data_IF_388802274491
#
_entry.id   IF_388802274491
#
_cell.length_a   1.000
_cell.length_b   1.000
_cell.length_c   1.000
_cell.angle_alpha   90.00
_cell.angle_beta   90.00
_cell.angle_gamma   90.00
#
_symmetry.space_group_name_H-M   'P 1'
#
loop_
_entity.id
_entity.type
_entity.pdbx_description
1 polymer ?
#
# COMPACT_ATOMS: atom_id res chain seq x y z
N UNK A 1 21.78 18.36 15.69
CA UNK A 1 20.44 19.07 15.65
C UNK A 1 19.95 19.63 14.09
N UNK A 2 20.84 20.24 13.65
CA UNK A 2 20.46 20.55 11.93
C UNK A 2 20.31 19.22 11.09
N UNK A 3 21.61 18.37 11.29
CA UNK A 3 21.62 17.00 10.15
C UNK A 3 20.22 16.44 10.32
N UNK A 4 19.57 16.06 11.74
CA UNK A 4 18.60 15.14 11.86
C UNK A 4 17.13 16.00 11.18
N UNK A 5 16.83 17.32 10.74
CA UNK A 5 16.23 18.24 10.40
C UNK A 5 16.16 18.18 8.77
N UNK A 6 17.73 18.25 8.79
CA UNK A 6 17.70 18.13 6.65
C UNK A 6 17.35 16.77 6.39
N UNK A 7 18.01 14.92 7.23
CA UNK A 7 17.53 13.94 6.63
C UNK A 7 16.16 14.09 6.74
N UNK A 8 15.29 14.82 7.26
CA UNK A 8 13.42 14.32 7.52
C UNK A 8 13.51 14.96 6.37
N UNK A 9 13.81 16.36 5.94
CA UNK A 9 12.96 16.59 4.81
C UNK A 9 13.52 15.99 3.51
N UNK A 10 14.57 15.97 3.05
CA UNK A 10 14.82 14.93 2.26
C UNK A 10 13.68 13.91 1.88
N UNK A 11 13.69 12.88 2.92
CA UNK A 11 13.22 11.87 3.19
C UNK A 11 11.47 12.00 2.64
N UNK A 12 10.88 13.38 3.16
CA UNK A 12 9.16 13.93 2.98
C UNK A 12 9.50 14.22 1.30
N UNK A 13 10.78 15.36 0.89
CA UNK A 13 10.46 15.82 -0.77
C UNK A 13 10.84 14.10 -1.49
N UNK A 14 11.47 13.10 -1.47
CA UNK A 14 11.55 12.16 -2.20
C UNK A 14 10.30 11.27 -1.91
N UNK A 15 9.59 11.33 -0.97
CA UNK A 15 8.65 10.25 -0.72
C UNK A 15 7.19 10.91 -1.67
N UNK A 16 7.02 12.39 -1.65
CA UNK A 16 6.08 12.60 -2.44
C UNK A 16 6.63 13.13 -4.03
N UNK A 17 7.48 12.86 -4.44
CA UNK A 17 7.91 12.75 -5.63
C UNK A 17 7.87 11.06 -6.47
N UNK A 18 7.90 10.17 -5.49
CA UNK A 18 7.55 8.95 -5.97
C UNK A 18 6.36 8.79 -6.20
N UNK A 19 5.01 9.73 -5.96
CA UNK A 19 3.69 9.44 -6.06
C UNK A 19 2.91 8.16 -5.72
N UNK A 20 3.81 7.74 -4.78
CA UNK A 20 3.77 6.27 -3.59
C UNK A 20 2.97 6.18 -2.98
N UNK A 21 2.47 7.80 -2.28
CA UNK A 21 1.66 8.48 -1.08
C UNK A 21 0.96 9.29 -1.56
N UNK A 22 -0.40 8.77 -0.95
CA UNK A 22 -1.55 9.88 -1.53
C UNK A 22 -0.89 11.13 -1.03
N UNK A 23 -0.89 12.21 -1.88
CA UNK A 23 -0.35 13.37 -1.42
C UNK A 23 -1.60 14.46 -0.47
N UNK A 24 -2.82 13.78 0.03
CA UNK A 24 -3.79 14.19 0.50
C UNK A 24 -3.04 14.35 2.23
N UNK A 25 -2.45 13.12 2.58
CA UNK A 25 -2.07 12.31 3.96
C UNK A 25 -1.22 13.33 5.11
N UNK A 26 -0.99 13.87 5.97
CA UNK A 26 -0.61 14.54 6.57
C UNK A 26 0.29 14.05 7.33
N UNK A 27 0.78 12.61 7.31
CA UNK A 27 1.57 11.65 7.82
C UNK A 27 1.71 10.54 7.19
N UNK A 28 3.43 10.46 7.14
CA UNK A 28 4.07 9.48 6.15
C UNK A 28 4.32 8.43 7.05
N UNK A 29 3.18 7.87 6.96
CA UNK A 29 3.31 6.26 7.68
C UNK A 29 3.26 5.11 5.99
N UNK A 30 4.91 4.48 7.07
CA UNK A 30 5.51 3.30 5.75
C UNK A 30 4.26 1.77 6.30
N UNK A 31 4.93 1.10 4.79
CA UNK A 31 3.84 -0.16 5.07
C UNK A 31 4.84 -0.79 6.42
N UNK A 32 4.58 -1.84 7.11
CA UNK A 32 4.73 -2.24 7.65
C UNK A 32 5.96 -3.68 6.91
N UNK A 33 5.71 -3.87 6.00
CA UNK A 33 6.14 -4.77 5.05
C UNK A 33 5.97 -3.94 3.85
N UNK A 34 7.28 -3.44 3.34
CA UNK A 34 7.09 -2.42 1.75
C UNK A 34 7.16 -3.89 0.72
N UNK A 35 7.67 -4.67 1.57
CA UNK A 35 8.16 -5.76 -0.14
C UNK A 35 6.73 -6.37 -0.78
N UNK A 36 5.97 -6.52 0.35
CA UNK A 36 4.70 -7.58 0.73
C UNK A 36 4.05 -5.88 -0.03
N UNK A 37 3.81 -4.86 0.31
CA UNK A 37 2.94 -3.69 -0.41
C UNK A 37 2.93 -3.12 -1.56
N UNK A 38 4.41 -3.27 -1.89
CA UNK A 38 4.51 -2.93 -3.15
C UNK A 38 4.16 -4.02 -4.03
N UNK A 39 4.27 -5.09 -4.05
CA UNK A 39 3.76 -6.65 -4.84
C UNK A 39 2.15 -5.98 -4.90
N UNK A 40 1.81 -6.28 -4.14
CA UNK A 40 0.38 -6.16 -4.13
C UNK A 40 0.07 -4.95 -4.94
N UNK A 41 0.63 -4.32 -4.79
CA UNK A 41 0.32 -2.80 -5.42
C UNK A 41 0.68 -2.63 -6.73
N UNK A 42 1.58 -3.29 -7.17
CA UNK A 42 2.49 -4.17 -8.77
C UNK A 42 1.13 -4.71 -9.61
N UNK A 43 0.82 -5.81 -8.77
CA UNK A 43 -0.65 -6.80 -9.13
C UNK A 43 -1.90 -5.90 -9.73
N UNK A 44 -2.30 -5.20 -8.11
CA UNK A 44 -3.45 -4.25 -8.08
C UNK A 44 -3.33 -3.67 -9.50
N UNK A 45 -2.28 -2.99 -9.81
CA UNK A 45 -2.42 -2.24 -11.18
C UNK A 45 -2.57 -2.92 -12.30
N UNK A 46 -1.94 -3.96 -12.38
CA UNK A 46 -2.43 -4.84 -13.50
C UNK A 46 -3.16 -5.53 -13.93
N UNK A 47 -3.86 -5.67 -12.75
CA UNK A 47 -5.27 -6.21 -12.59
C UNK A 47 -6.57 -4.82 -13.38
N UNK A 48 -6.39 -3.74 -12.58
CA UNK A 48 -7.21 -2.69 -13.10
C UNK A 48 -6.62 -2.32 -14.35
N UNK A 49 -5.44 -2.35 -15.03
CA UNK A 49 -4.96 -2.15 -16.31
C UNK A 49 -6.05 -3.79 -17.14
N UNK A 50 -6.36 -4.22 -16.93
CA UNK A 50 -7.10 -5.48 -17.48
C UNK A 50 -8.77 -5.69 -16.96
N UNK A 51 -8.77 -4.38 -16.61
CA UNK A 51 -10.11 -3.73 -16.36
C UNK A 51 -10.76 -5.12 -15.50
N UNK A 52 -10.14 -5.48 -14.54
CA UNK A 52 -10.93 -6.51 -13.81
C UNK A 52 -11.57 -5.78 -12.16
N UNK A 53 -12.96 -6.10 -11.88
CA UNK A 53 -13.28 -5.77 -10.68
C UNK A 53 -12.72 -6.54 -9.58
N UNK A 54 -11.97 -6.49 -8.92
CA UNK A 54 -11.17 -6.18 -7.31
C UNK A 54 -11.82 -6.28 -6.20
N UNK A 55 -12.14 -6.87 -5.40
CA UNK A 55 -12.27 -6.96 -4.32
C UNK A 55 -11.47 -6.98 -3.01
N UNK A 56 -12.47 -6.37 -1.92
CA UNK A 56 -10.97 -6.13 -0.65
C UNK A 56 -10.61 -7.89 -0.26
N UNK A 57 -11.28 -8.76 -0.23
CA UNK A 57 -11.07 -9.83 0.19
C UNK A 57 -10.12 -10.88 -0.78
N UNK A 58 -9.50 -10.09 -2.44
CA UNK A 58 -9.05 -10.75 -3.40
C UNK A 58 -7.70 -10.14 -2.52
N UNK A 59 -7.33 -8.76 -2.20
CA UNK A 59 -6.25 -8.25 -2.00
C UNK A 59 -5.57 -8.68 -1.03
N UNK A 60 -6.38 -9.20 -0.02
CA UNK A 60 -5.89 -9.93 1.83
C UNK A 60 -5.17 -11.19 0.82
N UNK A 61 -6.17 -12.21 0.17
CA UNK A 61 -5.57 -13.42 -0.53
C UNK A 61 -3.91 -12.98 -1.33
N UNK A 62 -4.02 -12.43 -1.79
CA UNK A 62 -2.69 -11.90 -2.91
C UNK A 62 -1.78 -11.20 -2.05
N UNK A 63 -2.28 -10.59 -0.95
CA UNK A 63 -1.24 -10.47 0.25
C UNK A 63 -0.96 -11.04 0.76
N UNK A 64 -1.46 -12.30 1.18
CA UNK A 64 -0.98 -13.34 1.65
C UNK A 64 -0.21 -14.62 0.90
N UNK A 65 -0.21 -14.34 -0.40
CA UNK A 65 0.24 -15.23 -1.59
C UNK A 65 1.77 -14.72 -1.35
N UNK A 66 2.16 -13.24 -1.39
CA UNK A 66 2.96 -12.31 -2.08
C UNK A 66 4.00 -12.72 -0.32
N UNK A 67 2.93 -12.85 0.90
CA UNK A 67 3.84 -12.98 2.02
C UNK A 67 4.99 -14.08 1.98
N UNK A 68 4.15 -15.33 1.91
CA UNK A 68 4.97 -16.68 1.54
C UNK A 68 6.06 -16.65 0.48
N UNK A 69 5.72 -16.02 -0.22
CA UNK A 69 6.58 -16.05 -1.99
C UNK A 69 7.79 -15.11 -1.19
N UNK A 70 7.28 -14.11 -0.21
CA UNK A 70 8.92 -13.57 0.24
C UNK A 70 9.45 -14.36 1.89
N UNK A 71 8.77 -15.55 2.05
CA UNK A 71 9.27 -15.82 3.71
C UNK A 71 8.61 -15.65 4.75
N UNK A 72 7.77 -14.79 4.55
CA UNK A 72 6.87 -14.07 6.01
C UNK A 72 5.77 -14.59 6.01
N UNK A 73 5.91 -16.15 6.44
CA UNK A 73 4.55 -16.38 6.28
C UNK A 73 3.42 -16.50 8.12
N UNK A 74 3.88 -15.69 8.72
CA UNK A 74 3.63 -15.34 10.24
C UNK A 74 2.66 -13.80 9.56
N UNK A 75 3.04 -13.15 8.35
CA UNK A 75 2.01 -12.41 8.03
C UNK A 75 0.38 -13.17 7.82
N UNK A 76 -0.46 -11.81 8.51
CA UNK A 76 -1.73 -11.56 8.42
C UNK A 76 -2.26 -10.58 7.97
N UNK A 77 -2.68 -10.71 6.72
CA UNK A 77 -3.90 -10.27 5.45
C UNK A 77 -4.83 -9.89 6.69
N UNK A 78 -4.62 -8.85 7.59
CA UNK A 78 -5.88 -9.04 8.30
C UNK A 78 -6.95 -7.18 7.70
N UNK A 79 -8.26 -7.15 8.00
CA UNK A 79 -8.67 -6.21 7.79
C UNK A 79 -7.85 -4.40 7.76
N UNK A 80 -7.12 -4.64 9.07
CA UNK A 80 -6.51 -3.37 8.73
C UNK A 80 -4.78 -3.12 8.12
N UNK A 81 -4.87 -4.28 7.60
CA UNK A 81 -4.12 -4.76 6.10
C UNK A 81 -4.98 -3.91 4.84
N UNK A 82 -5.71 -3.80 4.54
CA UNK A 82 -6.73 -3.66 3.99
C UNK A 82 -6.83 -1.63 3.76
N UNK A 83 -7.41 -1.59 4.99
CA UNK A 83 -7.73 0.05 5.43
C UNK A 83 -6.12 1.10 5.07
N UNK A 84 -5.19 0.19 5.50
CA UNK A 84 -4.02 1.17 5.65
C UNK A 84 -3.78 0.80 3.88
N UNK A 85 -3.42 0.10 3.23
CA UNK A 85 -3.22 -0.33 1.81
C UNK A 85 -4.00 0.46 1.27
N UNK A 86 -5.46 0.21 1.00
CA UNK A 86 -6.42 1.60 0.75
C UNK A 86 -6.19 3.39 0.86
N UNK A 87 -5.77 3.35 2.27
CA UNK A 87 -5.46 4.83 2.54
C UNK A 87 -4.31 5.13 1.54
N UNK A 88 -3.54 4.16 1.54
CA UNK A 88 -2.14 4.89 1.09
C UNK A 88 -1.94 4.86 0.04
N UNK A 89 -2.58 4.10 -0.78
CA UNK A 89 -2.81 4.12 -2.76
C UNK A 89 -3.83 5.06 -3.20
N UNK A 90 -4.43 5.17 -1.91
CA UNK A 90 -5.76 6.33 -2.80
C UNK A 90 -7.00 5.89 -3.33
N UNK A 91 -7.07 3.70 -3.18
CA UNK A 91 -8.17 3.55 -3.67
C UNK A 91 -9.48 3.50 -3.33
N UNK A 92 -10.53 3.74 -3.76
CA UNK A 92 -11.56 3.48 -3.73
C UNK A 92 -12.86 2.25 -4.29
N UNK A 93 -12.98 1.74 -3.34
CA UNK A 93 -14.08 0.84 -3.52
C UNK A 93 -15.25 1.87 -3.96
N UNK A 94 -16.40 1.59 -4.58
CA UNK A 94 -17.50 1.93 -5.31
C UNK A 94 -18.65 1.00 -4.45
N UNK A 95 -19.13 1.16 -3.28
CA UNK A 95 -20.00 0.38 -2.77
C UNK A 95 -21.29 1.24 -3.60
N UNK A 96 -21.97 -0.85 -4.18
CA UNK A 96 -22.72 -0.67 -4.95
C UNK A 96 -23.79 -0.72 -3.92
N UNK A 97 -24.56 0.66 -3.39
CA UNK A 97 -25.65 0.31 -3.23
C UNK A 97 -26.63 -0.35 -3.56
N UNK A 98 -26.91 -1.31 -2.90
CA UNK A 98 -28.64 -1.93 -3.81
C UNK A 98 -29.40 -1.95 -2.76
#
# INVERSE_FOLDING_TARGET
>A
MIATFIKKRKHIEEAVNSNEINPQRKRLKIATNKNIDAAVLKWFQEMRAANFQINGPLICGEARQFAVMLDNESFKATNGLLICFRDRHGITFQEIHR
#
